data_IF_179216702264
#
_entry.id   IF_179216702264
#
_cell.length_a   1.000
_cell.length_b   1.000
_cell.length_c   1.000
_cell.angle_alpha   90.00
_cell.angle_beta   90.00
_cell.angle_gamma   90.00
#
_symmetry.space_group_name_H-M   'P 1'
#
loop_
_entity.id
_entity.type
_entity.pdbx_description
1 polymer ?
#
# COMPACT_ATOMS: atom_id res chain seq x y z
N UNK A 1 -10.38 -31.41 -6.48
CA UNK A 1 -8.92 -30.74 -6.62
C UNK A 1 -9.43 -29.09 -5.94
N UNK A 2 -8.73 -28.64 -4.61
CA UNK A 2 -8.94 -27.53 -3.68
C UNK A 2 -8.65 -26.36 -4.66
N UNK A 3 -10.00 -25.47 -4.80
CA UNK A 3 -9.60 -24.49 -4.93
C UNK A 3 -9.54 -22.82 -4.16
N UNK A 4 -9.04 -21.66 -4.73
CA UNK A 4 -9.00 -20.90 -3.98
C UNK A 4 -10.50 -20.44 -3.38
N UNK A 5 -11.33 -20.29 -3.82
CA UNK A 5 -12.33 -20.63 -3.45
C UNK A 5 -13.39 -21.38 -1.98
N UNK A 6 -13.15 -22.66 -2.34
CA UNK A 6 -12.89 -23.41 -0.98
C UNK A 6 -11.95 -23.46 -0.06
N UNK A 7 -11.07 -22.92 0.04
CA UNK A 7 -9.77 -22.83 0.64
C UNK A 7 -10.44 -21.63 1.84
N UNK A 8 -10.86 -20.72 0.92
CA UNK A 8 -11.50 -19.60 1.50
C UNK A 8 -12.32 -19.37 2.37
N UNK A 9 -13.69 -20.28 1.90
CA UNK A 9 -14.27 -20.74 2.67
C UNK A 9 -14.72 -21.53 4.06
N UNK A 10 -13.51 -22.58 4.35
CA UNK A 10 -13.13 -23.57 4.78
C UNK A 10 -12.51 -22.81 6.24
N UNK A 11 -11.95 -21.26 5.85
CA UNK A 11 -11.78 -20.48 7.10
C UNK A 11 -12.74 -19.33 7.01
N UNK A 12 -14.26 -19.79 7.20
CA UNK A 12 -15.05 -18.38 6.99
C UNK A 12 -15.07 -17.26 6.57
N UNK A 13 -14.18 -16.85 5.58
CA UNK A 13 -13.40 -15.96 4.93
C UNK A 13 -12.79 -14.81 5.46
N UNK A 14 -12.54 -15.52 6.73
CA UNK A 14 -11.11 -14.90 7.84
C UNK A 14 -9.63 -15.67 7.74
N UNK A 15 -8.59 -15.48 6.44
CA UNK A 15 -7.41 -16.48 6.52
C UNK A 15 -6.20 -15.54 7.37
N UNK A 16 -6.05 -16.17 8.21
CA UNK A 16 -4.91 -15.79 9.46
C UNK A 16 -3.53 -15.21 8.20
N UNK A 17 -3.78 -15.89 7.10
CA UNK A 17 -2.37 -15.79 6.48
C UNK A 17 -2.14 -14.70 5.54
N UNK A 18 -3.54 -13.67 5.24
CA UNK A 18 -3.32 -12.62 5.10
C UNK A 18 -3.38 -11.53 5.99
N UNK A 19 -3.28 -11.13 7.00
CA UNK A 19 -3.19 -10.37 8.37
C UNK A 19 -1.37 -10.79 8.42
N UNK A 20 -0.44 -12.39 8.47
CA UNK A 20 1.03 -12.40 8.48
C UNK A 20 1.81 -11.57 7.17
N UNK A 21 1.11 -11.82 6.00
CA UNK A 21 1.45 -11.30 4.81
C UNK A 21 1.38 -9.82 4.67
N UNK A 22 0.90 -9.14 5.04
CA UNK A 22 0.31 -7.62 5.14
C UNK A 22 1.98 -7.47 5.94
N UNK A 23 2.18 -7.83 7.21
CA UNK A 23 3.03 -7.78 7.99
C UNK A 23 4.58 -7.79 7.68
N UNK A 24 4.52 -8.71 6.84
CA UNK A 24 5.74 -9.26 6.29
C UNK A 24 5.64 -8.47 4.89
N UNK A 25 5.28 -7.84 4.09
CA UNK A 25 4.77 -6.71 3.54
C UNK A 25 5.40 -5.34 3.55
N UNK A 26 4.92 -5.13 4.56
CA UNK A 26 5.33 -3.33 5.55
C UNK A 26 6.76 -3.94 5.81
N UNK A 27 7.01 -4.81 6.93
CA UNK A 27 8.81 -4.75 6.93
C UNK A 27 9.49 -4.88 6.02
N UNK A 28 9.40 -5.73 4.70
CA UNK A 28 9.83 -5.50 3.75
C UNK A 28 9.79 -4.02 2.61
N UNK A 29 8.80 -3.34 2.76
CA UNK A 29 9.16 -1.81 2.29
C UNK A 29 9.88 -0.96 3.36
N UNK A 30 10.09 -1.34 4.95
CA UNK A 30 10.43 -0.55 5.90
C UNK A 30 11.99 -1.27 5.34
N UNK A 31 12.09 -2.00 4.79
CA UNK A 31 13.89 -2.54 4.65
C UNK A 31 14.39 -1.71 2.96
N UNK A 32 13.34 -1.54 2.56
CA UNK A 32 13.85 -0.68 1.43
C UNK A 32 13.76 0.60 1.56
N UNK A 33 12.95 1.20 2.37
CA UNK A 33 13.06 2.61 2.53
C UNK A 33 14.05 3.09 3.66
N UNK A 34 14.77 2.23 4.66
CA UNK A 34 16.26 1.98 5.20
C UNK A 34 17.42 2.16 4.09
N UNK A 35 17.43 1.34 3.28
CA UNK A 35 18.53 1.90 2.46
C UNK A 35 18.17 2.83 1.15
N UNK A 36 17.01 3.65 1.11
CA UNK A 36 17.09 4.64 0.29
C UNK A 36 16.70 5.57 1.10
N UNK A 37 16.40 5.86 2.52
CA UNK A 37 16.74 7.26 2.89
C UNK A 37 17.80 7.27 3.52
N UNK A 38 18.72 6.14 3.61
CA UNK A 38 20.32 6.50 3.72
C UNK A 38 21.25 6.22 2.75
N UNK A 39 20.72 6.85 1.60
CA UNK A 39 21.46 6.60 0.74
C UNK A 39 22.25 5.50 0.33
N UNK A 40 21.46 4.68 0.67
CA UNK A 40 22.50 2.99 -0.01
C UNK A 40 21.27 2.78 -1.33
N UNK A 41 20.74 3.16 -2.14
CA UNK A 41 19.86 2.98 -3.29
C UNK A 41 20.43 1.59 -4.23
N UNK A 42 21.65 2.25 -4.77
CA UNK A 42 22.74 1.22 -5.39
C UNK A 42 23.19 0.14 -5.34
N UNK A 43 23.55 0.51 -4.08
CA UNK A 43 24.19 -0.94 -3.20
C UNK A 43 22.85 -1.87 -2.98
N UNK A 44 21.29 -1.14 -2.54
CA UNK A 44 20.22 -2.11 -2.41
C UNK A 44 19.46 -3.00 -3.81
N UNK A 45 19.98 -1.75 -5.12
CA UNK A 45 19.51 -2.40 -5.89
C UNK A 45 20.51 -3.44 -6.56
N UNK A 46 22.01 -3.58 -6.48
CA UNK A 46 22.68 -4.41 -6.79
C UNK A 46 22.68 -5.49 -5.59
N UNK A 47 21.83 -5.80 -4.90
CA UNK A 47 21.40 -6.83 -3.94
C UNK A 47 19.85 -7.69 -4.44
N UNK A 48 20.06 -9.10 -3.73
CA UNK A 48 19.07 -9.38 -3.51
C UNK A 48 17.73 -8.65 -3.01
N UNK A 49 17.42 -7.11 -2.48
CA UNK A 49 17.22 -6.42 -1.56
C UNK A 49 16.05 -5.96 -3.17
N UNK A 50 17.15 -5.40 -4.57
CA UNK A 50 16.49 -4.65 -5.55
C UNK A 50 14.82 -5.58 -5.64
N UNK A 51 14.45 -6.64 -5.32
CA UNK A 51 12.77 -7.04 -5.67
C UNK A 51 12.04 -6.22 -4.67
N UNK A 52 12.59 -5.59 -3.08
CA UNK A 52 11.73 -5.37 -2.40
C UNK A 52 11.48 -3.49 -2.82
N UNK A 53 12.02 -2.94 -4.07
CA UNK A 53 11.47 -1.57 -4.77
C UNK A 53 10.07 -2.22 -5.72
N UNK A 54 9.74 -3.15 -6.08
CA UNK A 54 8.86 -3.07 -6.82
C UNK A 54 7.73 -4.11 -6.51
N UNK A 55 8.30 -5.22 -6.11
CA UNK A 55 6.86 -5.96 -5.59
C UNK A 55 5.72 -6.16 -4.31
N UNK A 56 6.76 -5.84 -3.18
CA UNK A 56 5.69 -5.69 -1.80
C UNK A 56 4.12 -4.66 -2.07
N UNK A 57 4.54 -3.49 -2.67
CA UNK A 57 3.39 -2.61 -2.87
C UNK A 57 2.08 -3.38 -4.04
N UNK A 58 2.27 -3.25 -5.28
CA UNK A 58 1.58 -4.45 -6.04
C UNK A 58 0.70 -5.43 -5.33
N UNK A 59 1.97 -6.60 -4.45
CA UNK A 59 1.42 -7.64 -3.77
C UNK A 59 -0.25 -6.60 -2.76
N UNK A 60 -0.03 -5.68 -1.99
CA UNK A 60 -0.62 -5.26 -1.13
C UNK A 60 -2.32 -4.44 -1.71
N UNK A 61 -2.01 -3.92 -3.09
CA UNK A 61 -2.72 -4.05 -3.98
C UNK A 61 -3.96 -5.05 -4.68
N UNK A 62 -2.89 -6.14 -4.95
CA UNK A 62 -3.58 -7.55 -4.90
C UNK A 62 -4.51 -7.60 -4.20
N UNK A 63 -4.11 -7.76 -2.82
CA UNK A 63 -4.52 -8.24 -1.04
C UNK A 63 -5.67 -7.32 -1.15
N UNK A 64 -5.34 -6.08 -1.24
CA UNK A 64 -6.52 -5.25 -1.23
C UNK A 64 -7.98 -5.40 -1.94
N UNK A 65 -7.96 -5.59 -3.43
CA UNK A 65 -8.26 -5.79 -4.58
C UNK A 65 -9.16 -7.41 -4.06
N UNK A 66 -8.52 -8.17 -3.75
CA UNK A 66 -9.11 -9.92 -3.79
C UNK A 66 -9.88 -9.58 -2.22
N UNK A 67 -10.13 -8.59 -1.17
CA UNK A 67 -10.66 -8.99 -0.36
C UNK A 67 -11.90 -7.80 0.04
N UNK A 68 -11.35 -6.77 -1.03
CA UNK A 68 -12.45 -6.06 -0.54
C UNK A 68 -13.81 -6.27 -2.01
N UNK A 69 -13.35 -7.25 -3.00
CA UNK A 69 -13.95 -7.83 -3.95
C UNK A 69 -15.06 -8.56 -3.33
N UNK A 70 -14.80 -9.77 -2.12
CA UNK A 70 -15.62 -9.96 -0.90
C UNK A 70 -16.98 -9.18 -0.77
N UNK A 71 -16.50 -7.52 0.15
CA UNK A 71 -16.88 -6.97 0.51
C UNK A 71 -18.06 -6.20 -0.46
N UNK A 72 -17.79 -5.98 -2.14
CA UNK A 72 -18.49 -5.46 -2.95
C UNK A 72 -19.73 -6.09 -3.57
N UNK A 73 -19.90 -7.71 -3.19
CA UNK A 73 -20.81 -7.91 -3.30
C UNK A 73 -21.84 -7.93 -2.44
N UNK A 74 -21.82 -7.87 -1.03
CA UNK A 74 -22.44 -7.57 0.02
C UNK A 74 -23.14 -6.30 0.44
N UNK A 75 -22.19 -5.36 0.47
CA UNK A 75 -22.21 -3.68 0.80
C UNK A 75 -23.26 -3.19 -0.51
N UNK A 76 -23.86 -1.60 0.09
CA UNK A 76 -24.02 -1.01 -0.66
C UNK A 76 -22.77 0.04 -1.20
N UNK A 77 -22.78 0.52 -2.26
CA UNK A 77 -21.87 1.16 -2.72
C UNK A 77 -21.39 2.62 -1.44
N UNK A 78 -22.39 3.30 -1.01
CA UNK A 78 -22.49 4.27 -0.07
C UNK A 78 -21.52 3.55 1.28
N UNK A 79 -21.97 2.20 2.20
CA UNK A 79 -21.50 1.69 2.84
C UNK A 79 -20.06 0.65 2.43
N UNK A 80 -20.07 0.52 1.42
CA UNK A 80 -18.80 0.43 1.09
C UNK A 80 -17.71 1.34 0.86
N UNK A 81 -17.70 2.79 0.53
CA UNK A 81 -17.16 3.85 0.76
C UNK A 81 -16.69 4.23 2.51
N UNK A 82 -18.12 4.10 3.10
CA UNK A 82 -17.78 4.43 4.53
C UNK A 82 -17.02 3.92 5.08
N UNK A 83 -16.75 2.24 4.73
CA UNK A 83 -16.19 1.39 5.25
C UNK A 83 -14.34 1.64 4.84
N UNK A 84 -14.29 1.93 4.04
CA UNK A 84 -13.21 2.33 3.28
C UNK A 84 -12.45 3.38 4.07
N UNK A 85 -13.63 4.68 3.80
CA UNK A 85 -12.87 5.95 4.84
C UNK A 85 -12.33 5.53 5.84
N UNK A 86 -13.39 4.97 7.04
CA UNK A 86 -13.60 5.00 7.82
C UNK A 86 -11.98 3.76 8.33
N UNK A 87 -11.33 3.41 7.34
CA UNK A 87 -10.42 2.41 7.54
C UNK A 87 -9.14 3.21 7.21
N UNK A 88 -9.24 4.12 6.39
CA UNK A 88 -7.80 4.58 5.76
C UNK A 88 -7.72 5.94 6.42
N UNK A 89 -8.97 6.64 6.66
CA UNK A 89 -9.11 8.44 7.10
C UNK A 89 -8.32 8.38 8.74
N UNK A 90 -8.81 7.79 9.74
CA UNK A 90 -8.46 7.79 10.93
C UNK A 90 -6.70 8.07 10.93
N UNK A 91 -6.12 6.57 10.44
CA UNK A 91 -4.28 6.74 10.80
C UNK A 91 -3.70 7.60 9.54
N UNK A 92 -3.94 7.84 8.79
CA UNK A 92 -3.64 8.90 7.93
C UNK A 92 -3.90 10.27 8.17
N UNK A 93 -4.79 10.36 9.20
CA UNK A 93 -5.46 11.79 9.60
C UNK A 93 -4.01 11.60 11.08
N UNK A 94 -4.01 10.85 11.64
CA UNK A 94 -2.78 11.14 12.71
C UNK A 94 -1.61 11.28 12.50
N UNK A 95 -0.86 9.96 11.11
CA UNK A 95 0.07 10.50 10.41
C UNK A 95 0.06 12.02 10.16
N UNK A 96 -0.68 12.07 9.62
CA UNK A 96 -0.43 13.99 9.11
C UNK A 96 -0.11 14.91 10.20
N UNK A 97 -0.92 14.54 10.96
CA UNK A 97 -1.05 15.90 12.40
C UNK A 97 0.23 15.36 13.15
N UNK A 98 0.70 13.81 12.91
CA UNK A 98 1.91 13.67 14.26
C UNK A 98 2.92 14.41 13.22
N UNK A 99 3.32 14.19 11.46
CA UNK A 99 4.40 14.88 11.00
C UNK A 99 4.27 15.88 10.85
N UNK A 100 3.35 16.79 10.82
CA UNK A 100 3.52 18.57 10.85
C UNK A 100 3.39 19.11 12.37
N UNK A 101 2.93 18.52 13.66
CA UNK A 101 3.25 19.58 14.73
C UNK A 101 3.77 18.77 15.45
N UNK A 102 4.47 17.69 15.42
CA UNK A 102 5.38 16.98 16.15
C UNK A 102 6.83 17.26 15.63
N UNK A 103 7.23 16.19 14.72
CA UNK A 103 7.79 15.92 13.73
C UNK A 103 8.72 17.07 13.11
N UNK A 104 7.55 18.03 12.42
CA UNK A 104 8.61 18.94 11.57
C UNK A 104 8.83 20.14 12.14
N UNK A 105 8.19 20.41 13.59
CA UNK A 105 8.86 21.43 14.67
C UNK A 105 10.12 20.89 15.11
N UNK A 106 10.23 19.79 15.67
CA UNK A 106 11.74 19.07 16.25
C UNK A 106 12.99 18.81 14.91
N UNK A 107 12.56 18.89 13.64
CA UNK A 107 13.78 18.83 12.84
C UNK A 107 14.00 20.34 11.35
N UNK A 108 12.99 21.21 12.11
CA UNK A 108 12.58 22.30 10.79
C UNK A 108 14.38 23.07 11.15
N UNK A 109 14.79 23.74 10.78
CA UNK A 109 15.70 24.41 10.50
C UNK A 109 15.39 26.26 10.75
N UNK A 110 13.92 26.47 10.58
CA UNK A 110 13.08 27.92 10.57
C UNK A 110 12.90 27.80 12.00
N UNK A 111 12.81 29.29 12.21
CA UNK A 111 11.97 29.68 13.31
C UNK A 111 10.36 29.02 13.56
N UNK A 112 10.05 29.18 14.73
CA UNK A 112 8.84 28.47 14.89
C UNK A 112 7.31 29.36 13.99
N UNK A 113 7.57 30.60 14.36
CA UNK A 113 6.81 31.58 13.48
C UNK A 113 6.58 31.55 12.13
N UNK A 114 7.88 31.08 11.17
CA UNK A 114 8.13 31.08 9.97
C UNK A 114 7.87 29.53 9.36
N UNK A 115 7.83 28.70 10.41
CA UNK A 115 7.75 27.13 10.28
C UNK A 115 5.92 27.19 9.85
N UNK A 116 5.05 28.27 11.06
CA UNK A 116 3.65 27.87 11.08
C UNK A 116 2.97 28.32 10.25
N UNK A 117 3.28 29.41 9.65
CA UNK A 117 3.11 30.78 8.74
C UNK A 117 3.29 30.22 7.12
N UNK A 118 4.16 29.22 6.80
CA UNK A 118 4.39 28.67 5.62
C UNK A 118 2.91 28.14 4.57
N UNK A 119 3.13 28.32 3.62
CA UNK A 119 2.51 27.62 2.88
C UNK A 119 2.34 26.37 2.69
N UNK A 120 3.43 25.64 2.71
CA UNK A 120 3.97 23.79 2.89
C UNK A 120 3.52 23.59 3.82
N UNK A 121 3.86 24.18 5.17
CA UNK A 121 3.05 23.60 6.33
C UNK A 121 1.36 23.52 6.12
N UNK A 122 0.72 24.31 5.92
CA UNK A 122 -0.40 24.45 5.04
C UNK A 122 -1.15 23.25 4.27
N UNK A 123 -0.68 23.58 3.40
CA UNK A 123 -0.76 22.22 2.33
C UNK A 123 -0.17 20.66 2.30
N UNK A 124 0.39 20.80 3.75
CA UNK A 124 0.85 19.48 3.56
C UNK A 124 -0.44 18.40 4.44
N UNK A 125 -1.34 19.31 4.88
CA UNK A 125 -2.63 18.80 5.26
C UNK A 125 -3.37 18.40 4.31
N UNK A 126 -3.16 18.60 2.95
CA UNK A 126 -4.32 18.23 1.78
C UNK A 126 -3.91 16.40 1.60
N UNK A 127 -2.50 16.28 2.40
CA UNK A 127 -2.57 14.48 2.25
C UNK A 127 -3.64 14.13 2.62
N UNK A 128 -4.63 14.17 3.56
CA UNK A 128 -5.42 13.53 4.45
C UNK A 128 -6.53 13.65 3.15
N UNK A 129 -6.91 14.14 2.36
CA UNK A 129 -7.36 14.17 0.81
C UNK A 129 -7.00 13.14 -0.03
N UNK A 130 -5.74 13.08 -0.15
CA UNK A 130 -5.31 12.51 -1.23
C UNK A 130 -4.62 13.31 -1.88
N UNK A 131 -3.95 14.17 -1.83
CA UNK A 131 -2.81 15.41 -2.43
C UNK A 131 -2.14 15.17 -1.65
N UNK A 132 -1.00 14.90 -2.57
CA UNK A 132 0.63 14.51 -1.54
C UNK A 132 1.22 15.94 -1.39
N UNK A 133 1.54 15.50 -0.58
CA UNK A 133 2.73 16.77 -0.13
C UNK A 133 3.71 16.36 0.67
N UNK A 134 5.00 15.80 0.28
CA UNK A 134 6.17 14.92 1.14
C UNK A 134 6.77 16.03 1.91
N UNK A 135 6.86 17.17 1.89
CA UNK A 135 8.26 17.54 2.48
C UNK A 135 7.11 18.82 3.24
N UNK A 136 8.06 19.11 4.76
CA UNK A 136 7.59 20.26 5.62
C UNK A 136 8.60 21.19 5.54
N UNK A 137 8.17 22.47 5.99
CA UNK A 137 8.99 23.97 5.80
C UNK A 137 10.27 23.48 6.46
N UNK A 138 11.55 23.58 5.77
CA UNK A 138 13.12 23.91 6.58
C UNK A 138 13.22 21.97 7.46
N UNK A 139 11.91 20.63 7.08
CA UNK A 139 12.45 19.81 7.74
C UNK A 139 13.24 18.98 6.77
N UNK A 140 14.35 17.99 8.12
CA UNK A 140 15.38 17.14 7.35
C UNK A 140 16.51 17.92 6.49
N UNK A 141 16.60 19.20 6.61
CA UNK A 141 17.64 19.70 5.09
C UNK A 141 19.13 19.15 5.11
N UNK A 142 19.20 18.45 6.40
CA UNK A 142 20.57 17.22 6.90
C UNK A 142 20.41 16.08 6.22
N UNK A 143 19.45 15.78 6.12
CA UNK A 143 19.26 14.21 6.05
C UNK A 143 19.62 14.26 4.25
N UNK A 144 19.72 12.82 3.56
CA UNK A 144 19.79 12.73 2.00
C UNK A 144 18.43 13.21 1.43
N UNK A 145 17.55 12.73 2.33
CA UNK A 145 16.23 13.23 1.25
C UNK A 145 15.48 14.05 2.32
N UNK A 146 14.68 15.29 1.93
CA UNK A 146 14.05 15.82 2.69
C UNK A 146 12.44 15.84 2.47
N UNK A 147 11.92 14.48 2.58
CA UNK A 147 10.78 13.93 2.41
C UNK A 147 10.60 13.66 3.60
N UNK A 148 9.51 14.03 4.03
CA UNK A 148 9.12 13.73 5.60
C UNK A 148 8.45 12.63 5.47
N UNK A 149 7.65 12.24 4.48
CA UNK A 149 6.92 10.66 4.76
C UNK A 149 6.72 10.49 3.32
N UNK A 150 7.73 10.15 2.47
CA UNK A 150 7.22 9.36 1.42
C UNK A 150 6.68 8.34 0.98
N UNK A 151 6.32 7.32 1.95
CA UNK A 151 5.06 6.20 1.72
C UNK A 151 3.91 7.05 1.06
N UNK A 152 3.00 7.68 1.66
CA UNK A 152 2.05 8.94 1.51
C UNK A 152 1.99 8.90 -0.43
N UNK A 153 2.97 8.30 -1.21
CA UNK A 153 2.38 8.27 -2.13
C UNK A 153 1.36 7.37 -3.33
N UNK A 154 1.60 5.97 -2.21
CA UNK A 154 0.37 4.94 -2.86
C UNK A 154 -1.34 5.30 -2.26
N UNK A 155 -1.42 6.46 -0.91
CA UNK A 155 -3.15 6.69 -1.08
C UNK A 155 -3.31 7.08 -1.63
N UNK A 156 -3.10 8.20 -2.81
CA UNK A 156 -4.39 8.52 -4.07
C UNK A 156 -4.59 7.44 -4.84
N UNK A 157 -3.71 6.35 -4.60
CA UNK A 157 -3.85 5.46 -5.92
C UNK A 157 -4.56 4.38 -5.10
N UNK A 158 -4.90 4.16 -3.63
CA UNK A 158 -5.64 3.31 -3.32
C UNK A 158 -7.01 3.69 -2.66
N UNK A 159 -7.09 5.38 -2.77
CA UNK A 159 -8.54 6.16 -2.80
C UNK A 159 -8.77 5.56 -4.37
N UNK A 160 -7.98 5.67 -5.61
CA UNK A 160 -8.57 5.81 -6.87
C UNK A 160 -8.94 4.40 -7.09
N UNK A 161 -8.18 3.45 -6.27
CA UNK A 161 -9.12 1.93 -6.93
C UNK A 161 -10.21 1.44 -5.84
N UNK A 162 -10.28 2.26 -4.92
CA UNK A 162 -11.68 2.57 -3.88
C UNK A 162 -13.22 3.19 -4.77
N UNK A 163 -12.91 4.46 -5.38
CA UNK A 163 -13.35 5.16 -6.19
C UNK A 163 -14.00 4.43 -7.64
N UNK A 164 -12.68 4.07 -8.26
CA UNK A 164 -13.15 2.89 -9.28
C UNK A 164 -13.86 1.61 -8.87
N UNK A 165 -13.50 1.09 -8.55
CA UNK A 165 -14.51 -0.15 -7.38
C UNK A 165 -16.03 0.60 -7.67
N UNK A 166 -15.71 1.60 -6.56
CA UNK A 166 -17.23 2.25 -6.53
C UNK A 166 -18.11 2.33 -7.69
N UNK A 167 -17.64 2.76 -8.94
CA UNK A 167 -18.21 3.31 -9.90
C UNK A 167 -18.60 1.32 -10.91
N UNK A 168 -18.02 0.18 -10.69
CA UNK A 168 -17.73 -0.81 -11.37
C UNK A 168 -18.93 -0.86 -10.14
N UNK A 169 -19.27 -0.90 -8.98
CA UNK A 169 -20.81 -1.35 -7.74
C UNK A 169 -21.66 -0.59 -8.42
N UNK A 170 -21.71 0.60 -9.20
CA UNK A 170 -23.00 1.29 -9.06
C UNK A 170 -23.32 0.93 -10.96
N UNK A 171 -22.74 0.99 -12.03
CA UNK A 171 -22.80 0.14 -12.97
C UNK A 171 -23.07 -1.33 -13.51
N UNK A 172 -23.06 -1.77 -11.90
CA UNK A 172 -22.95 -3.25 -12.51
C UNK A 172 -21.88 -4.45 -12.70
N UNK A 173 -21.53 -3.73 -13.47
CA UNK A 173 -19.82 -3.99 -14.09
C UNK A 173 -18.74 -4.92 -12.80
N UNK A 174 -19.31 -4.98 -11.71
CA UNK A 174 -18.66 -5.91 -10.56
C UNK A 174 -19.37 -7.26 -10.87
N UNK A 175 -20.47 -7.22 -11.24
CA UNK A 175 -21.02 -8.90 -11.29
C UNK A 175 -20.62 -9.56 -12.55
N UNK A 176 -20.10 -8.98 -13.44
CA UNK A 176 -19.44 -9.61 -14.90
C UNK A 176 -17.78 -9.47 -14.64
N UNK A 177 -17.78 -10.97 -14.69
CA UNK A 177 -15.94 -11.53 -14.87
C UNK A 177 -15.52 -11.29 -15.79
N UNK A 178 -16.06 -11.12 -16.62
CA UNK A 178 -15.45 -10.90 -18.26
C UNK A 178 -14.96 -9.35 -18.63
N UNK A 179 -16.23 -8.50 -17.77
CA UNK A 179 -15.51 -7.13 -17.89
C UNK A 179 -14.79 -6.68 -17.15
N UNK A 180 -14.00 -7.06 -15.96
CA UNK A 180 -13.00 -6.84 -15.20
C UNK A 180 -11.87 -7.15 -15.56
N UNK A 181 -12.16 -8.68 -16.45
CA UNK A 181 -11.12 -9.39 -17.23
C UNK A 181 -10.29 -8.42 -18.19
N UNK A 182 -11.16 -8.14 -19.17
CA UNK A 182 -10.86 -7.04 -20.41
C UNK A 182 -10.38 -5.77 -19.92
N UNK A 183 -11.33 -4.92 -18.51
CA UNK A 183 -10.65 -3.85 -18.11
C UNK A 183 -8.90 -4.27 -17.98
N UNK A 184 -8.89 -4.96 -17.03
CA UNK A 184 -7.92 -5.53 -16.70
C UNK A 184 -6.79 -5.47 -17.44
N UNK A 185 -6.89 -6.47 -18.70
CA UNK A 185 -6.14 -6.45 -19.85
C UNK A 185 -6.08 -5.24 -20.38
N UNK A 186 -7.03 -4.39 -20.59
CA UNK A 186 -7.01 -3.38 -21.15
C UNK A 186 -5.79 -2.38 -20.44
N UNK A 187 -6.18 -1.81 -19.02
CA UNK A 187 -5.40 -1.31 -18.40
C UNK A 187 -3.64 -1.73 -18.43
N UNK A 188 -3.20 -2.80 -18.33
CA UNK A 188 -2.18 -3.53 -18.41
C UNK A 188 -1.32 -3.35 -19.75
N UNK A 189 -2.26 -3.44 -21.05
CA UNK A 189 -1.87 -3.19 -22.63
C UNK A 189 -1.83 -1.35 -22.95
N UNK A 190 -2.68 -0.79 -22.49
CA UNK A 190 -2.49 0.54 -22.08
C UNK A 190 -1.13 1.03 -21.59
N UNK A 191 -1.22 0.70 -20.18
CA UNK A 191 -0.26 1.46 -19.70
C UNK A 191 1.46 0.95 -20.35
N UNK A 192 1.40 -0.30 -21.33
CA UNK A 192 3.14 -0.17 -21.74
C UNK A 192 2.87 0.90 -22.77
N UNK A 193 2.29 0.90 -23.90
CA UNK A 193 2.47 2.30 -24.57
C UNK A 193 2.65 3.53 -23.92
N UNK A 194 1.84 3.89 -23.18
CA UNK A 194 1.93 4.75 -22.36
C UNK A 194 3.29 5.49 -21.51
N UNK A 195 3.50 4.52 -20.85
CA UNK A 195 5.01 4.88 -20.13
C UNK A 195 5.85 4.53 -21.27
N UNK A 196 6.31 4.09 -22.72
CA UNK A 196 7.19 4.46 -23.42
C UNK A 196 6.97 5.45 -24.27
N UNK A 197 5.54 6.07 -24.34
CA UNK A 197 5.47 7.55 -25.23
C UNK A 197 5.67 8.72 -24.38
N UNK A 198 5.51 8.43 -23.07
CA UNK A 198 5.87 9.41 -22.03
C UNK A 198 6.77 9.87 -21.30
N UNK A 199 7.77 8.96 -21.65
CA UNK A 199 9.18 8.84 -20.98
C UNK A 199 10.21 9.64 -22.17
N UNK A 200 9.37 10.23 -23.14
CA UNK A 200 9.95 11.06 -23.87
C UNK A 200 9.33 12.29 -24.06
N UNK A 201 8.19 12.50 -23.04
CA UNK A 201 7.38 14.11 -23.22
C UNK A 201 7.22 14.61 -21.38
N UNK A 202 8.18 13.61 -20.56
CA UNK A 202 8.52 14.52 -18.97
C UNK A 202 9.10 15.94 -19.85
N UNK A 203 7.85 17.03 -19.77
CA UNK A 203 8.90 18.71 -19.91
C UNK A 203 8.16 19.50 -18.70
N UNK A 204 9.43 20.53 -18.78
CA UNK A 204 9.16 21.35 -17.34
C UNK A 204 7.27 22.05 -17.83
N UNK A 205 7.10 22.11 -18.54
CA UNK A 205 5.83 22.69 -18.62
C UNK A 205 4.66 22.11 -19.08
N UNK A 206 5.12 20.52 -18.13
CA UNK A 206 3.50 19.53 -18.10
C UNK A 206 2.16 20.00 -17.65
N UNK A 207 1.36 20.40 -18.09
CA UNK A 207 -0.37 20.54 -17.49
C UNK A 207 -0.18 19.95 -16.51
N UNK A 208 -1.78 20.41 -15.78
CA UNK A 208 -1.86 19.29 -14.84
C UNK A 208 -2.75 17.89 -14.98
N UNK A 209 -3.35 17.73 -16.05
CA UNK A 209 -3.87 16.65 -16.65
C UNK A 209 -2.62 15.73 -17.51
N UNK A 210 -1.27 16.62 -17.88
CA UNK A 210 -0.78 15.23 -18.21
C UNK A 210 0.40 15.03 -17.03
N UNK A 211 0.60 15.79 -15.74
CA UNK A 211 1.20 15.03 -14.73
C UNK A 211 0.35 14.48 -13.48
N UNK A 212 -1.22 13.86 -13.84
CA UNK A 212 -2.24 13.46 -13.87
C UNK A 212 -2.04 11.95 -14.27
N UNK A 213 -1.96 12.17 -15.64
CA UNK A 213 -1.94 11.13 -16.67
C UNK A 213 -0.28 10.43 -16.71
N UNK A 214 0.55 11.47 -16.50
CA UNK A 214 1.93 10.76 -16.10
C UNK A 214 2.03 9.59 -14.66
N UNK A 215 1.42 10.26 -13.94
CA UNK A 215 1.61 9.89 -12.10
C UNK A 215 0.71 8.57 -12.24
N UNK A 216 -0.52 8.49 -12.90
CA UNK A 216 -1.49 7.75 -12.78
C UNK A 216 -1.08 6.36 -13.65
N UNK A 217 -0.54 6.68 -14.87
CA UNK A 217 -0.04 5.60 -15.95
C UNK A 217 1.82 5.42 -16.02
N UNK A 218 2.75 6.07 -16.01
CA UNK A 218 3.67 6.70 -16.20
C UNK A 218 4.56 5.70 -14.88
N UNK A 219 4.58 6.03 -14.03
CA UNK A 219 5.27 5.55 -12.65
C UNK A 219 4.71 4.45 -12.08
N UNK A 220 4.57 4.42 -10.90
CA UNK A 220 4.02 3.06 -10.61
C UNK A 220 2.64 2.96 -10.12
N UNK A 221 1.86 4.13 -10.59
CA UNK A 221 0.35 3.59 -10.96
C UNK A 221 0.18 2.79 -11.79
N UNK A 222 0.94 2.35 -13.17
CA UNK A 222 0.51 1.63 -14.04
C UNK A 222 0.92 0.14 -13.79
N UNK A 223 1.17 -0.12 -12.25
CA UNK A 223 1.69 -1.56 -11.56
C UNK A 223 0.52 -1.39 -10.74
N UNK A 224 -0.53 -0.37 -9.72
CA UNK A 224 -1.11 -0.58 -8.74
C UNK A 224 -2.37 -0.96 -9.25
N UNK A 225 -2.77 0.09 -10.51
CA UNK A 225 -4.28 -0.04 -10.66
C UNK A 225 -4.73 -1.59 -11.13
N UNK A 226 -3.32 -2.15 -12.26
CA UNK A 226 -3.73 -3.42 -12.71
C UNK A 226 -3.63 -4.45 -11.60
N UNK A 227 -2.35 -4.36 -10.28
CA UNK A 227 -2.40 -5.46 -9.01
C UNK A 227 -3.73 -5.31 -8.68
N UNK A 228 -4.84 -4.14 -8.13
CA UNK A 228 -6.05 -4.48 -7.81
C UNK A 228 -7.17 -5.18 -8.56
N UNK A 229 -7.11 -4.61 -9.61
CA UNK A 229 -7.75 -5.48 -10.51
C UNK A 229 -7.97 -7.27 -11.01
N UNK A 230 -6.49 -7.32 -10.68
CA UNK A 230 -6.04 -8.73 -10.66
C UNK A 230 -6.17 -9.10 -9.35
N UNK A 231 -6.47 -8.86 -8.13
CA UNK A 231 -7.07 -9.03 -7.45
C UNK A 231 -8.47 -9.08 -7.10
N UNK A 232 -9.53 -8.28 -7.70
CA UNK A 232 -10.78 -8.76 -7.67
C UNK A 232 -11.02 -9.65 -8.80
N UNK A 233 -10.20 -9.64 -9.94
CA UNK A 233 -10.02 -11.27 -11.09
C UNK A 233 -10.27 -12.39 -10.38
N UNK A 234 -8.91 -12.58 -9.52
CA UNK A 234 -8.42 -14.33 -8.19
C UNK A 234 -10.19 -14.32 -7.76
N UNK A 235 -10.53 -12.77 -7.08
CA UNK A 235 -11.43 -13.56 -6.17
C UNK A 235 -13.09 -13.54 -7.06
N UNK A 236 -13.22 -13.20 -7.93
CA UNK A 236 -14.67 -13.47 -8.98
C UNK A 236 -13.98 -14.87 -9.74
N UNK A 237 -13.49 -15.23 -9.63
CA UNK A 237 -13.05 -16.68 -10.43
C UNK A 237 -12.43 -17.94 -9.44
N UNK A 238 -12.38 -17.18 -8.05
CA UNK A 238 -11.54 -17.86 -6.82
C UNK A 238 -12.48 -19.73 -6.94
N UNK A 239 -13.47 -19.91 -7.54
CA UNK A 239 -13.92 -21.36 -7.46
C UNK A 239 -13.22 -22.16 -8.69
N UNK A 240 -13.14 -21.67 -9.44
CA UNK A 240 -11.91 -21.90 -11.14
C UNK A 240 -10.47 -22.14 -10.58
N UNK A 241 -9.91 -21.38 -9.94
CA UNK A 241 -8.55 -21.36 -10.00
C UNK A 241 -8.04 -22.34 -8.33
N UNK A 242 -7.06 -23.06 -9.19
CA UNK A 242 -6.66 -24.33 -7.99
C UNK A 242 -6.06 -23.73 -6.99
N UNK A 243 -5.97 -23.99 -5.95
CA UNK A 243 -5.40 -24.15 -4.62
C UNK A 243 -4.04 -24.71 -4.54
N UNK A 244 -2.68 -24.73 -5.32
CA UNK A 244 -1.95 -25.59 -5.74
C UNK A 244 -0.69 -25.20 -4.48
N UNK A 245 -0.05 -25.71 -3.47
CA UNK A 245 0.93 -25.66 -3.00
C UNK A 245 2.39 -25.33 -3.75
N UNK A 246 2.17 -26.31 -5.01
CA UNK A 246 3.52 -26.77 -5.77
C UNK A 246 3.60 -25.55 -6.80
N UNK A 247 2.85 -25.03 -7.00
CA UNK A 247 2.71 -24.06 -8.26
C UNK A 247 3.07 -22.48 -7.36
N UNK A 248 2.54 -22.18 -5.74
CA UNK A 248 2.92 -21.39 -5.06
C UNK A 248 4.66 -21.89 -4.68
N UNK A 249 5.37 -23.18 -4.45
CA UNK A 249 6.52 -23.28 -4.15
C UNK A 249 7.07 -22.85 -5.46
N UNK A 250 6.70 -23.02 -6.81
CA UNK A 250 7.61 -22.57 -7.70
C UNK A 250 8.04 -21.49 -8.20
N UNK A 251 6.63 -20.76 -7.78
CA UNK A 251 6.40 -19.27 -8.18
C UNK A 251 7.44 -18.52 -6.84
N UNK A 252 7.75 -18.86 -5.45
CA UNK A 252 8.23 -18.31 -4.73
C UNK A 252 9.93 -18.78 -5.17
N UNK A 253 10.21 -19.72 -6.09
CA UNK A 253 11.73 -20.43 -6.62
C UNK A 253 12.00 -19.29 -7.37
N UNK A 254 11.09 -19.48 -8.59
CA UNK A 254 11.28 -18.24 -9.62
C UNK A 254 11.34 -16.77 -9.18
N UNK A 255 10.84 -16.33 -8.17
CA UNK A 255 10.90 -14.60 -7.22
C UNK A 255 12.31 -15.11 -6.68
N UNK A 256 13.08 -15.85 -6.12
CA UNK A 256 14.15 -16.04 -5.63
C UNK A 256 15.09 -16.06 -6.47
N UNK A 257 15.24 -16.82 -7.68
CA UNK A 257 16.14 -16.70 -8.79
C UNK A 257 15.80 -15.12 -9.26
N UNK A 258 14.81 -14.46 -9.44
CA UNK A 258 14.90 -13.40 -9.96
C UNK A 258 15.24 -12.26 -9.31
N UNK A 259 15.17 -12.69 -7.95
CA UNK A 259 15.57 -11.63 -7.09
C UNK A 259 17.43 -12.03 -7.27
N UNK A 260 17.82 -12.95 -7.06
CA UNK A 260 19.17 -13.72 -7.15
C UNK A 260 20.27 -13.43 -8.28
N UNK A 261 19.10 -13.59 -9.88
CA UNK A 261 20.53 -13.36 -10.94
C UNK A 261 19.69 -12.25 -11.69
N UNK A 262 18.57 -11.50 -11.21
CA UNK A 262 18.08 -10.74 -12.17
C UNK A 262 18.37 -9.91 -11.72
N UNK A 263 17.68 -8.26 -12.13
CA UNK A 263 18.03 -6.73 -12.37
C UNK A 263 17.12 -6.15 -12.17
N UNK A 264 16.60 -4.44 -11.89
CA UNK A 264 15.68 -4.28 -11.94
C UNK A 264 15.15 -3.82 -13.37
N UNK A 265 16.08 -3.55 -14.47
CA UNK A 265 15.82 -3.13 -15.51
C UNK A 265 14.60 -4.87 -16.57
N UNK A 266 15.45 -6.10 -15.55
CA UNK A 266 13.76 -6.81 -16.08
C UNK A 266 12.71 -5.96 -15.40
N UNK A 267 12.12 -5.74 -14.33
CA UNK A 267 10.93 -5.31 -14.14
C UNK A 267 10.39 -4.29 -14.78
N UNK A 268 11.34 -3.39 -15.01
CA UNK A 268 10.78 -1.96 -15.63
C UNK A 268 10.35 -2.29 -17.18
N UNK A 269 11.03 -3.39 -17.98
CA UNK A 269 9.87 -3.62 -19.06
C UNK A 269 9.06 -4.04 -18.81
N UNK A 270 7.70 -3.48 -19.53
CA UNK A 270 6.17 -3.64 -19.40
C UNK A 270 5.88 -5.10 -20.03
N UNK A 271 6.49 -5.64 -20.62
CA UNK A 271 6.16 -6.68 -21.68
C UNK A 271 6.41 -8.07 -20.31
N UNK A 272 7.28 -7.98 -19.47
CA UNK A 272 7.77 -8.98 -18.28
C UNK A 272 6.66 -8.85 -17.39
N UNK A 273 6.21 -7.17 -16.82
CA UNK A 273 5.02 -7.27 -15.91
C UNK A 273 3.91 -7.72 -16.40
N UNK A 274 3.13 -7.64 -17.63
CA UNK A 274 1.97 -8.53 -18.28
C UNK A 274 1.67 -10.18 -17.58
N UNK A 275 3.27 -10.50 -17.43
CA UNK A 275 3.13 -11.99 -17.15
C UNK A 275 3.15 -11.99 -15.34
N UNK A 276 4.50 -11.22 -14.91
CA UNK A 276 4.68 -11.49 -13.67
C UNK A 276 3.56 -11.03 -13.26
N UNK A 277 3.19 -9.82 -13.01
CA UNK A 277 2.09 -9.17 -12.14
C UNK A 277 0.79 -10.20 -11.50
N UNK A 278 -0.02 -11.32 -12.87
CA UNK A 278 -0.62 -12.20 -12.57
C UNK A 278 -0.51 -13.27 -11.61
N UNK A 279 0.99 -13.38 -11.55
CA UNK A 279 1.76 -14.79 -11.39
C UNK A 279 1.82 -14.16 -9.80
N UNK A 280 2.42 -13.05 -9.63
CA UNK A 280 2.61 -12.67 -7.94
C UNK A 280 1.02 -12.18 -7.11
N UNK A 281 0.15 -11.81 -8.18
CA UNK A 281 -1.28 -11.99 -7.46
C UNK A 281 -1.60 -13.13 -6.89
N UNK A 282 -1.57 -14.30 -7.96
CA UNK A 282 -1.91 -15.76 -7.31
C UNK A 282 -0.46 -15.91 -6.02
N UNK A 283 0.14 -16.04 -6.17
CA UNK A 283 1.15 -16.23 -4.64
C UNK A 283 0.70 -15.25 -4.26
N UNK A 284 0.47 -14.29 -3.80
CA UNK A 284 -0.12 -13.37 -2.74
C UNK A 284 -1.53 -13.91 -1.91
N UNK A 285 -2.68 -14.57 -3.14
CA UNK A 285 -3.44 -14.71 -2.23
C UNK A 285 -3.19 -16.29 -2.00
N UNK A 286 -2.15 -17.09 -2.62
CA UNK A 286 -2.19 -18.26 -1.89
C UNK A 286 -1.55 -18.33 -0.81
N UNK A 287 -0.52 -17.37 -0.54
CA UNK A 287 -0.01 -17.22 1.02
C UNK A 287 -1.12 -16.83 1.88
N UNK A 288 -1.86 -15.81 1.35
CA UNK A 288 -2.89 -14.87 2.15
C UNK A 288 -3.89 -16.04 2.68
N UNK A 289 -4.27 -17.36 2.30
CA UNK A 289 -5.24 -18.60 2.43
C UNK A 289 -4.07 -19.74 2.79
N UNK A 290 -2.96 -19.40 3.16
CA UNK A 290 -2.53 -20.68 3.88
C UNK A 290 -2.30 -20.46 4.98
N UNK A 291 -2.23 -21.61 6.19
CA UNK A 291 -2.13 -21.51 7.44
C UNK A 291 -0.74 -21.08 7.69
N UNK A 292 -0.18 -19.79 8.39
CA UNK A 292 0.19 -19.35 8.96
C UNK A 292 0.30 -18.83 9.95
N UNK A 293 1.30 -19.03 11.01
CA UNK A 293 1.16 -18.59 11.86
C UNK A 293 1.06 -17.46 12.39
N UNK A 294 0.44 -17.73 13.44
CA UNK A 294 0.31 -16.30 14.44
C UNK A 294 1.22 -15.35 15.15
N UNK A 295 1.31 -14.04 14.61
CA UNK A 295 2.36 -13.31 15.19
C UNK A 295 2.18 -12.53 16.46
N UNK A 296 2.96 -13.08 17.36
CA UNK A 296 2.70 -12.41 18.49
C UNK A 296 2.76 -11.21 18.45
N UNK A 297 1.51 -10.73 19.02
CA UNK A 297 1.12 -9.42 19.23
C UNK A 297 0.00 -8.54 18.38
N UNK A 298 -0.17 -9.37 17.58
CA UNK A 298 -0.22 -8.88 15.87
C UNK A 298 -1.62 -9.52 16.05
N UNK A 299 -2.47 -10.32 17.09
CA UNK A 299 -3.97 -10.72 17.06
C UNK A 299 -4.96 -9.90 17.79
N UNK A 300 -4.52 -8.80 17.60
CA UNK A 300 -5.51 -7.73 18.64
C UNK A 300 -5.75 -6.75 17.69
N UNK A 301 -5.38 -6.44 17.09
CA UNK A 301 -5.38 -5.50 15.84
C UNK A 301 -4.52 -5.49 14.17
N UNK A 302 -5.05 -4.35 13.56
CA UNK A 302 -4.78 -4.74 12.06
C UNK A 302 -3.68 -3.85 12.17
N UNK A 303 -2.38 -3.81 12.87
CA UNK A 303 -1.60 -2.81 12.87
C UNK A 303 -0.75 -2.65 11.39
N UNK A 304 -0.88 -3.14 10.27
CA UNK A 304 -0.67 -3.14 9.20
C UNK A 304 0.18 -1.95 8.49
N UNK A 305 -1.04 -1.34 8.46
CA UNK A 305 -1.38 0.16 7.78
C UNK A 305 -0.71 1.06 8.16
N UNK A 306 -0.80 1.35 10.07
CA UNK A 306 -0.10 2.37 10.62
C UNK A 306 1.44 1.99 10.62
N UNK A 307 1.73 0.57 10.59
CA UNK A 307 3.49 0.72 10.11
C UNK A 307 3.75 0.80 9.35
N UNK A 308 3.02 0.52 7.95
CA UNK A 308 3.21 1.36 6.74
C UNK A 308 3.47 2.83 6.40
N UNK A 309 2.27 3.47 7.44
CA UNK A 309 2.70 4.58 7.59
C UNK A 309 3.38 5.85 8.28
N UNK A 310 3.62 5.18 9.20
CA UNK A 310 4.74 5.58 10.37
C UNK A 310 6.10 5.57 10.09
N UNK A 311 6.67 4.84 9.09
CA UNK A 311 7.97 3.53 9.17
C UNK A 311 8.90 5.26 8.16
N UNK A 312 8.03 6.25 7.70
CA UNK A 312 8.39 6.85 7.09
C UNK A 312 9.56 8.00 8.07
N UNK A 313 8.85 8.80 8.68
CA UNK A 313 9.00 9.94 9.30
C UNK A 313 9.40 9.33 10.73
N UNK A 314 9.76 8.41 11.01
CA UNK A 314 10.44 8.00 12.13
C UNK A 314 11.91 7.29 11.68
N UNK A 315 11.95 6.79 10.30
CA UNK A 315 13.48 6.44 9.49
C UNK A 315 14.28 8.12 9.76
N UNK A 316 13.35 9.26 9.19
CA UNK A 316 13.86 9.99 8.84
C UNK A 316 14.30 10.77 9.80
N UNK A 317 13.81 10.66 11.47
CA UNK A 317 14.02 10.90 12.33
C UNK A 317 14.83 10.43 13.48
N UNK A 318 15.67 9.15 12.66
CA UNK A 318 16.41 8.29 13.26
C UNK A 318 17.45 9.12 12.21
N UNK A 319 17.80 9.15 11.26
CA UNK A 319 19.31 9.27 10.70
C UNK A 319 19.25 10.71 10.99
N UNK A 320 18.31 11.77 11.58
CA UNK A 320 18.33 13.21 11.82
C UNK A 320 19.05 13.56 13.01
N UNK A 321 18.86 12.28 13.66
CA UNK A 321 19.55 12.53 14.90
C UNK A 321 20.17 11.45 15.55
N UNK A 322 21.18 10.44 14.34
CA UNK A 322 21.73 9.66 14.38
C UNK A 322 22.29 9.39 13.17
N UNK A 323 23.12 10.19 12.92
CA UNK A 323 23.70 10.26 11.07
C UNK A 323 24.77 9.09 11.01
N UNK A 324 24.93 8.80 12.09
CA UNK A 324 26.16 7.73 11.65
C UNK A 324 25.20 5.95 11.37
N UNK A 325 24.49 6.17 11.91
CA UNK A 325 23.16 4.57 11.31
C UNK A 325 22.80 4.82 9.19
N UNK A 326 23.49 6.00 9.24
CA UNK A 326 23.54 5.57 7.44
C UNK A 326 24.87 5.06 7.35
N UNK A 327 25.81 5.09 7.64
CA UNK A 327 27.57 4.76 7.69
C UNK A 327 27.44 2.76 8.18
N UNK A 328 28.54 2.01 7.60
CA UNK A 328 29.09 1.10 7.92
C UNK A 328 27.67 0.00 8.02
N UNK A 329 27.93 -0.80 9.48
CA UNK A 329 26.90 -1.91 9.68
C UNK A 329 26.11 -1.63 10.51
N UNK A 330 25.87 -0.49 10.76
CA UNK A 330 25.12 0.51 11.61
C UNK A 330 23.50 0.65 10.99
N UNK A 331 23.36 -0.12 9.65
CA UNK A 331 21.66 0.34 9.20
C UNK A 331 20.74 -0.85 9.51
N UNK A 332 21.62 -2.01 10.18
CA UNK A 332 20.58 -2.82 11.38
C UNK A 332 19.74 -1.82 12.12
N UNK A 333 20.39 -1.03 13.22
CA UNK A 333 19.89 -0.72 13.94
C UNK A 333 18.98 0.30 13.45
N UNK A 334 19.27 1.27 12.10
CA UNK A 334 18.26 2.10 11.36
C UNK A 334 16.82 1.44 11.23
N UNK A 335 17.14 0.18 10.91
CA UNK A 335 15.49 -0.97 10.29
C UNK A 335 15.08 -1.18 11.35
N UNK A 336 15.56 -1.77 12.53
CA UNK A 336 15.19 -2.27 14.41
C UNK A 336 14.58 -1.11 15.19
N UNK A 337 15.72 -0.45 14.87
CA UNK A 337 14.68 1.28 15.52
C UNK A 337 13.16 1.76 14.97
N UNK A 338 13.48 1.87 13.45
CA UNK A 338 12.57 2.32 12.95
C UNK A 338 11.35 1.62 12.56
N UNK A 339 11.37 0.13 12.54
CA UNK A 339 10.53 -0.89 12.99
C UNK A 339 9.68 -0.54 14.29
N UNK A 340 10.37 -0.92 15.26
CA UNK A 340 9.77 -0.78 16.26
C UNK A 340 9.13 0.78 16.99
N UNK A 341 9.91 1.88 16.55
CA UNK A 341 9.03 3.06 16.81
C UNK A 341 7.26 2.98 15.72
N UNK A 342 7.98 2.72 14.67
CA UNK A 342 6.65 2.42 13.42
C UNK A 342 5.86 1.51 14.32
N UNK A 343 5.81 0.49 15.04
CA UNK A 343 5.30 -0.58 15.18
C UNK A 343 4.35 0.20 16.66
N UNK A 344 5.22 0.86 17.02
CA UNK A 344 4.77 1.41 18.61
C UNK A 344 3.51 2.25 18.57
N UNK A 345 3.81 3.11 17.58
CA UNK A 345 2.65 4.53 17.03
C UNK A 345 1.59 3.65 16.63
N UNK A 346 2.00 2.59 15.41
CA UNK A 346 0.85 1.86 14.94
C UNK A 346 -0.21 1.13 16.21
N UNK A 347 0.21 0.51 16.87
CA UNK A 347 -0.40 -0.03 18.01
C UNK A 347 -1.30 0.91 19.11
N UNK A 348 -0.46 2.49 19.30
CA UNK A 348 -1.03 3.55 19.65
C UNK A 348 -2.15 4.04 19.05
N UNK A 349 -1.78 4.22 17.49
CA UNK A 349 -3.01 4.94 16.63
C UNK A 349 -4.40 3.68 16.60
N UNK A 350 -4.28 2.64 16.53
CA UNK A 350 -5.08 1.44 16.44
C UNK A 350 -5.82 1.55 17.21
N UNK A 351 -5.68 1.93 18.75
CA UNK A 351 -6.32 1.42 20.10
C UNK A 351 -7.42 2.64 20.31
N UNK A 352 -6.22 3.91 19.93
CA UNK A 352 -6.93 5.17 20.40
C UNK A 352 -7.97 5.74 19.17
N UNK A 353 -7.59 5.60 18.04
CA UNK A 353 -8.14 6.39 16.87
C UNK A 353 -9.06 5.43 15.86
N UNK A 354 -8.44 4.35 15.31
CA UNK A 354 -8.72 2.99 14.11
C UNK A 354 -9.92 2.94 14.71
N UNK A 355 -9.72 1.46 15.99
CA UNK A 355 -10.72 0.37 16.30
C UNK A 355 -11.72 1.37 17.04
N UNK A 356 -11.59 2.03 17.73
CA UNK A 356 -12.78 3.08 18.00
C UNK A 356 -13.82 4.11 17.18
N UNK A 357 -13.12 4.44 16.09
CA UNK A 357 -14.29 4.68 14.63
C UNK A 357 -14.95 3.62 14.07
N UNK A 358 -13.90 2.47 13.93
CA UNK A 358 -14.16 1.31 13.24
C UNK A 358 -16.04 0.76 13.88
N UNK A 359 -15.64 0.79 15.48
CA UNK A 359 -16.70 0.11 16.49
C UNK A 359 -17.65 1.07 16.05
N UNK A 360 -17.57 2.87 16.19
CA UNK A 360 -18.56 3.61 16.25
C UNK A 360 -19.18 3.41 15.25
N UNK A 361 -18.80 3.10 14.03
CA UNK A 361 -19.05 3.13 12.60
C UNK A 361 -19.97 2.08 12.46
N UNK A 362 -19.80 0.29 12.99
CA UNK A 362 -20.11 -0.42 13.63
C UNK A 362 -22.00 -0.27 14.14
N UNK A 363 -21.82 0.10 15.57
CA UNK A 363 -22.82 0.50 16.12
C UNK A 363 -23.86 1.33 15.47
N UNK A 364 -23.64 2.01 14.46
CA UNK A 364 -24.28 3.28 13.79
C UNK A 364 -24.96 2.37 13.11
N UNK A 365 -24.39 1.43 11.53
CA UNK A 365 -25.17 0.41 10.66
C UNK A 365 -26.01 -0.64 11.88
N UNK A 366 -25.66 -1.18 12.82
CA UNK A 366 -26.73 -2.34 13.30
C UNK A 366 -27.65 -1.46 13.78
N UNK A 367 -27.93 -0.13 14.23
CA UNK A 367 -28.95 0.60 14.77
C UNK A 367 -30.07 0.99 13.77
N UNK A 368 -29.25 1.63 12.63
CA UNK A 368 -30.04 1.76 11.37
C UNK A 368 -30.44 0.53 10.32
N UNK A 369 -30.21 -0.49 10.91
CA UNK A 369 -31.30 -1.91 10.29
C UNK A 369 -31.97 -1.91 11.26
N UNK A 370 -31.65 -1.78 12.73
CA UNK A 370 -32.95 -2.40 13.56
C UNK A 370 -34.31 -0.92 12.83
N UNK A 371 -33.81 0.71 13.37
CA UNK A 371 -35.08 1.26 12.66
C UNK A 371 -35.63 1.14 11.51
N UNK A 372 -35.22 0.52 10.74
CA UNK A 372 -35.71 0.03 9.24
C UNK A 372 -36.27 -1.48 9.04
N UNK A 373 -36.36 -2.27 10.35
CA UNK A 373 -37.50 -2.97 10.60
C UNK A 373 -36.40 -4.37 9.42
N UNK A 374 -35.47 -4.09 9.30
CA UNK A 374 -34.81 -5.66 8.69
C UNK A 374 -33.83 -6.54 9.20
N UNK A 375 -34.15 -6.59 10.85
CA UNK A 375 -33.71 -8.03 11.29
C UNK A 375 -35.19 -8.16 12.32
N UNK A 376 -35.69 -9.72 12.03
CA UNK A 376 -36.31 -10.47 12.66
C UNK A 376 -36.08 -9.96 14.37
#
# INVERSE_FOLDING_TARGET
MQTLGSALDEQKGFAQGFDFLRIVLATSIIAWHVAKLSGHVEAARASVFWFSEYMPVPMFFVLSGFLVAGSSTRLSTRNFLLNRGARIVPALFADVVFAALLIGPMVTTLPARQYFSDATFLTYFLNIAGWMQFSLPGAFESNPSQEVNGALWTVPFEIGCYVMLAALMISGAIKRPRSILLLTYVVLLIGIPLKYATSHLVSDHASWLENLAMTLFLFKGSLLLPSFLIGIVLYQLRYYIPFSRSVAIGLVCVASLLSAFGDSDLLLNPAVFVVILPLFGYLTVMVGLSPMPRLPGFGTGDYSYGLYLYHTPFLQLLIHMFPQTMTGELWWTLFFGGFALSLTAAVISWHVLEYPVLKFRNSFFVRSRFDRGLMP
#
